data_IF_533279593406
#
_entry.id   IF_533279593406
#
_cell.length_a   1.000
_cell.length_b   1.000
_cell.length_c   1.000
_cell.angle_alpha   90.00
_cell.angle_beta   90.00
_cell.angle_gamma   90.00
#
_symmetry.space_group_name_H-M   'P 1'
#
loop_
_entity.id
_entity.type
_entity.pdbx_description
1 polymer ?
#
# COMPACT_ATOMS: atom_id res chain seq x y z
N UNK A 1 18.22 -39.67 15.99
CA UNK A 1 19.47 -39.69 15.18
C UNK A 1 19.64 -38.24 14.52
N UNK A 2 20.98 -38.69 14.13
CA UNK A 2 21.35 -37.23 13.24
C UNK A 2 20.60 -36.99 12.20
N UNK A 3 20.31 -37.75 11.49
CA UNK A 3 19.43 -38.13 9.98
C UNK A 3 18.38 -37.25 10.40
N UNK A 4 17.50 -37.57 11.24
CA UNK A 4 16.25 -37.64 11.80
C UNK A 4 15.91 -35.60 12.29
N UNK A 5 17.32 -35.35 12.74
CA UNK A 5 17.13 -34.06 13.43
C UNK A 5 17.19 -32.88 11.90
N UNK A 6 18.27 -33.96 11.57
CA UNK A 6 18.78 -32.58 10.19
C UNK A 6 17.20 -32.54 9.13
N UNK A 7 16.85 -33.61 8.98
CA UNK A 7 15.56 -33.76 8.54
C UNK A 7 14.59 -32.91 8.66
N UNK A 8 14.50 -32.31 10.10
CA UNK A 8 13.69 -31.87 10.98
C UNK A 8 13.94 -30.17 10.66
N UNK A 9 15.08 -30.23 11.05
CA UNK A 9 15.42 -28.26 11.05
C UNK A 9 15.45 -28.44 9.50
N UNK A 10 15.27 -29.27 8.35
CA UNK A 10 15.17 -28.55 6.99
C UNK A 10 14.07 -28.48 6.67
N UNK A 11 12.75 -29.79 7.15
CA UNK A 11 11.77 -29.02 6.88
C UNK A 11 11.61 -27.91 7.47
N UNK A 12 11.49 -27.47 8.79
CA UNK A 12 11.12 -26.30 9.63
C UNK A 12 12.01 -25.15 8.55
N UNK A 13 13.11 -25.07 8.30
CA UNK A 13 13.34 -24.42 7.24
C UNK A 13 12.53 -23.85 5.87
N UNK A 14 12.14 -24.96 5.60
CA UNK A 14 11.67 -25.76 4.36
C UNK A 14 9.79 -25.00 4.58
N UNK A 15 9.49 -24.90 5.73
CA UNK A 15 7.80 -23.84 6.01
C UNK A 15 8.09 -23.40 4.70
N UNK A 16 7.04 -22.69 4.48
CA UNK A 16 6.27 -21.84 3.70
C UNK A 16 6.33 -20.75 4.65
N UNK A 17 6.89 -19.30 4.14
CA UNK A 17 6.70 -18.23 5.63
C UNK A 17 5.24 -17.74 4.46
N UNK A 18 4.96 -16.96 5.73
CA UNK A 18 3.67 -15.73 5.14
C UNK A 18 4.30 -14.70 4.35
N UNK A 19 3.72 -14.67 2.88
CA UNK A 19 3.89 -13.90 2.08
C UNK A 19 2.64 -13.15 1.29
N UNK A 20 2.53 -11.76 1.20
CA UNK A 20 1.63 -10.85 0.39
C UNK A 20 1.28 -12.07 -1.03
N UNK A 21 -0.06 -12.11 -1.00
CA UNK A 21 -0.83 -12.63 -2.40
C UNK A 21 -0.95 -11.94 -3.50
N UNK A 22 -0.72 -10.14 -2.94
CA UNK A 22 -1.25 -9.48 -3.94
C UNK A 22 0.17 -8.56 -4.05
N UNK A 23 -0.03 -7.41 -4.78
CA UNK A 23 0.66 -6.32 -5.00
C UNK A 23 -0.16 -5.20 -4.42
N UNK A 24 0.50 -4.38 -3.58
CA UNK A 24 -0.48 -2.80 -3.08
C UNK A 24 0.56 -1.76 -3.22
N UNK A 25 -0.35 -0.93 -3.99
CA UNK A 25 0.47 0.26 -4.13
C UNK A 25 -0.82 1.55 -4.01
N UNK A 26 -0.12 2.53 -4.91
CA UNK A 26 -0.60 3.80 -4.83
C UNK A 26 -0.78 4.58 -5.65
N UNK A 27 -1.86 5.21 -6.36
CA UNK A 27 -1.58 6.14 -7.41
C UNK A 27 -1.57 7.17 -7.11
N UNK A 28 0.10 7.79 -8.58
CA UNK A 28 0.39 8.89 -8.49
C UNK A 28 0.38 9.79 -9.60
N UNK A 29 0.91 10.66 -9.80
CA UNK A 29 1.24 11.70 -11.13
C UNK A 29 2.65 10.73 -11.26
N UNK A 30 2.76 10.71 -12.50
CA UNK A 30 4.42 10.80 -13.34
C UNK A 30 5.10 12.05 -13.67
N UNK A 31 5.99 12.21 -14.51
CA UNK A 31 6.53 13.43 -15.07
C UNK A 31 5.85 13.88 -15.93
N UNK A 32 4.70 13.63 -16.72
CA UNK A 32 4.10 13.77 -17.92
C UNK A 32 2.76 14.28 -17.26
N UNK A 33 2.61 14.13 -15.93
CA UNK A 33 1.53 14.67 -15.62
C UNK A 33 -0.13 13.39 -15.84
N UNK A 34 0.41 12.04 -15.94
CA UNK A 34 -0.21 10.95 -16.03
C UNK A 34 -0.63 9.97 -14.12
N UNK A 35 -1.83 9.81 -14.73
CA UNK A 35 -2.22 8.86 -13.37
C UNK A 35 -1.72 7.60 -13.78
N UNK A 36 -0.44 7.11 -12.66
CA UNK A 36 0.13 6.13 -12.86
C UNK A 36 0.22 4.93 -11.15
N UNK A 37 0.08 4.14 -11.81
CA UNK A 37 0.04 3.32 -9.75
C UNK A 37 1.60 2.77 -9.86
N UNK A 38 1.92 2.89 -8.69
CA UNK A 38 3.22 2.91 -7.52
C UNK A 38 3.30 1.94 -7.06
N UNK A 39 3.65 0.91 -7.31
CA UNK A 39 3.50 -0.67 -6.45
C UNK A 39 4.85 -0.58 -5.37
N UNK A 40 4.09 -0.59 -3.61
CA UNK A 40 4.89 -0.66 -2.70
C UNK A 40 5.51 -2.13 -2.05
N UNK A 41 3.90 -2.60 -1.96
CA UNK A 41 4.38 -4.78 -1.68
C UNK A 41 4.19 -5.13 -2.73
N UNK A 42 5.21 -6.41 -2.75
CA UNK A 42 4.79 -7.44 -4.23
C UNK A 42 4.34 -8.42 -3.25
N UNK A 43 3.60 -8.79 -4.44
CA UNK A 43 3.01 -10.72 -3.99
C UNK A 43 4.18 -11.32 -3.84
N UNK A 44 4.10 -11.79 -3.01
CA UNK A 44 5.51 -12.90 -2.53
C UNK A 44 6.59 -12.15 -1.68
N UNK A 45 6.47 -10.78 -1.23
CA UNK A 45 6.94 -10.00 -0.06
C UNK A 45 6.57 -10.84 1.11
N UNK A 46 7.93 -11.66 1.70
CA UNK A 46 7.56 -12.21 3.48
C UNK A 46 6.63 -10.92 3.84
N UNK A 47 5.82 -11.39 4.76
CA UNK A 47 5.42 -11.04 5.92
C UNK A 47 5.99 -10.98 7.44
N UNK A 48 5.80 -9.89 8.03
CA UNK A 48 5.76 -8.45 7.86
C UNK A 48 6.38 -8.02 7.56
N UNK A 49 6.03 -6.92 6.79
CA UNK A 49 7.20 -6.26 5.82
C UNK A 49 6.38 -4.77 6.19
N UNK A 50 7.46 -3.63 5.86
CA UNK A 50 7.38 -2.17 5.61
C UNK A 50 7.54 -1.72 4.62
N UNK A 51 7.11 -1.08 4.20
CA UNK A 51 7.84 -0.18 2.93
C UNK A 51 7.70 1.60 2.63
N UNK A 52 8.37 1.95 2.63
CA UNK A 52 8.12 3.65 2.60
C UNK A 52 8.71 4.17 1.30
N UNK A 53 8.14 4.78 0.52
CA UNK A 53 7.98 5.52 -0.90
C UNK A 53 7.73 6.94 -0.62
N UNK A 54 8.92 7.42 -1.57
CA UNK A 54 8.72 9.59 -1.39
C UNK A 54 7.98 10.25 -2.44
N UNK A 55 6.52 10.36 -2.67
CA UNK A 55 6.30 11.46 -3.43
C UNK A 55 6.11 12.78 -3.16
N UNK A 56 5.78 13.66 -4.39
CA UNK A 56 6.01 14.99 -4.09
C UNK A 56 4.40 16.08 -4.50
N UNK A 57 4.56 16.82 -3.88
CA UNK A 57 3.24 17.75 -4.52
C UNK A 57 3.36 18.43 -5.25
N UNK A 58 2.54 18.29 -6.40
CA UNK A 58 2.67 18.79 -7.97
C UNK A 58 2.57 20.59 -8.12
N UNK A 59 1.49 20.84 -6.86
CA UNK A 59 1.64 22.77 -7.42
C UNK A 59 1.30 22.92 -5.82
N UNK A 60 1.79 24.41 -5.65
CA UNK A 60 2.07 25.32 -4.85
C UNK A 60 0.74 26.00 -4.53
N UNK A 61 0.34 26.05 -3.15
CA UNK A 61 -0.89 26.50 -2.29
C UNK A 61 -1.98 25.32 -2.68
N UNK A 62 -1.59 24.02 -3.22
CA UNK A 62 -2.69 22.95 -2.93
C UNK A 62 -3.13 22.94 -1.39
N UNK A 63 -4.29 22.30 -1.53
CA UNK A 63 -5.02 22.36 -0.44
C UNK A 63 -5.60 21.10 0.25
N UNK A 64 -5.22 19.55 -0.95
CA UNK A 64 -5.43 18.51 -0.61
C UNK A 64 -4.56 17.71 -1.10
N UNK A 65 -4.29 16.59 -1.26
CA UNK A 65 -3.43 15.52 -1.86
C UNK A 65 -5.24 14.45 -1.65
N UNK A 66 -5.25 13.92 -2.72
CA UNK A 66 -5.97 12.66 -2.92
C UNK A 66 -4.82 11.54 -2.84
N UNK A 67 -5.41 10.66 -1.79
CA UNK A 67 -4.79 9.55 -1.57
C UNK A 67 -5.52 7.94 -2.15
N UNK A 68 -5.00 7.30 -2.59
CA UNK A 68 -5.59 5.94 -3.03
C UNK A 68 -4.68 4.91 -2.57
N UNK A 69 -4.92 4.08 -2.37
CA UNK A 69 -5.16 2.01 -1.60
C UNK A 69 -4.78 1.46 -2.93
N UNK A 70 -4.08 0.72 -4.05
CA UNK A 70 -4.75 -0.49 -4.76
C UNK A 70 -3.95 -1.51 -4.37
N UNK A 71 -4.96 -2.56 -5.05
CA UNK A 71 -4.33 -4.10 -5.08
C UNK A 71 -3.93 -4.23 -6.82
N UNK A 72 -3.49 -5.48 -6.72
CA UNK A 72 -2.97 -6.16 -8.46
C UNK A 72 -2.74 -7.71 -8.22
N UNK A 73 -2.42 -8.39 -9.18
CA UNK A 73 -1.94 -9.81 -8.86
C UNK A 73 -0.57 -9.29 -9.56
N UNK A 74 -0.44 -8.77 -10.40
CA UNK A 74 1.54 -8.96 -10.85
C UNK A 74 1.32 -7.07 -10.40
N UNK A 75 2.86 -6.46 -10.53
CA UNK A 75 3.62 -5.30 -10.13
C UNK A 75 2.57 -4.57 -11.73
N UNK A 76 2.11 -3.52 -11.38
CA UNK A 76 1.43 -2.85 -12.31
C UNK A 76 1.24 -1.48 -12.68
N UNK A 77 1.86 -0.58 -13.40
CA UNK A 77 1.74 1.08 -13.56
C UNK A 77 0.42 1.32 -14.07
N UNK A 78 -0.31 1.06 -14.87
CA UNK A 78 -1.29 0.93 -15.45
C UNK A 78 -2.47 1.15 -14.65
N UNK A 79 -3.03 2.06 -13.94
CA UNK A 79 -4.36 2.33 -13.41
C UNK A 79 -5.57 1.18 -13.98
N UNK A 80 -5.66 0.95 -15.49
CA UNK A 80 -6.83 0.72 -15.69
C UNK A 80 -6.62 -1.35 -15.49
N UNK A 81 -5.41 -1.66 -14.73
CA UNK A 81 -4.90 -3.19 -14.33
C UNK A 81 -4.79 -3.22 -12.96
N UNK A 82 -5.60 -2.43 -11.92
CA UNK A 82 -5.61 -1.98 -10.26
C UNK A 82 -7.02 -1.67 -10.19
N UNK A 83 -6.91 -2.91 -8.93
CA UNK A 83 -8.05 -2.11 -8.30
C UNK A 83 -8.04 -1.27 -6.98
N UNK A 84 -8.79 -0.23 -7.03
CA UNK A 84 -9.02 0.86 -6.06
C UNK A 84 -9.93 0.43 -4.61
N UNK A 85 -8.99 -0.50 -3.37
CA UNK A 85 -9.58 -0.86 -2.67
C UNK A 85 -9.79 0.19 -1.49
N UNK A 86 -8.97 1.22 -1.98
CA UNK A 86 -9.61 2.42 -0.65
C UNK A 86 -9.21 4.23 -1.38
N UNK A 87 -9.83 5.14 -0.88
CA UNK A 87 -9.64 6.26 -1.31
C UNK A 87 -9.95 7.39 -0.24
N UNK A 88 -9.56 8.24 -0.50
CA UNK A 88 -9.61 9.37 0.82
C UNK A 88 -8.61 10.53 0.24
N UNK A 89 -8.66 11.66 1.52
CA UNK A 89 -8.06 13.15 1.13
C UNK A 89 -7.32 13.02 2.19
N UNK A 90 -5.73 13.28 1.68
CA UNK A 90 -4.85 14.11 2.89
C UNK A 90 -4.75 15.78 2.81
N UNK A 91 -5.65 15.94 3.92
CA UNK A 91 -5.77 17.30 4.00
C UNK A 91 -4.56 18.49 4.73
N UNK A 92 -4.32 19.30 3.62
CA UNK A 92 -2.73 19.70 4.07
C UNK A 92 -2.85 20.86 4.82
N UNK A 93 -1.95 21.11 5.76
CA UNK A 93 -2.18 22.25 7.16
C UNK A 93 -1.30 23.63 6.11
N UNK A 94 -2.17 24.57 6.61
CA UNK A 94 -1.24 25.74 5.85
C UNK A 94 -1.21 25.77 4.94
N UNK A 95 -2.22 25.56 3.57
CA UNK A 95 -1.96 25.33 2.04
C UNK A 95 -1.06 26.35 1.64
N UNK A 96 -0.75 27.82 2.46
CA UNK A 96 -0.14 28.79 1.30
C UNK A 96 1.34 28.91 1.87
N UNK A 97 1.67 27.81 2.93
CA UNK A 97 3.08 27.09 2.47
C UNK A 97 3.09 26.14 1.92
N UNK A 98 1.80 25.77 1.22
CA UNK A 98 2.36 24.01 0.44
C UNK A 98 3.16 24.70 -0.88
N UNK A 99 4.18 24.11 -0.98
CA UNK A 99 5.04 24.47 -2.57
C UNK A 99 5.31 23.12 -2.72
N UNK A 100 5.49 23.39 -4.48
CA UNK A 100 5.56 22.25 -5.58
C UNK A 100 6.94 21.41 -5.47
N UNK A 101 6.81 20.09 -5.36
CA UNK A 101 8.44 19.65 -5.19
C UNK A 101 8.19 18.92 -3.13
N UNK A 102 7.54 19.74 -2.47
CA UNK A 102 7.16 19.29 -0.99
C UNK A 102 6.91 17.93 -0.81
N UNK A 103 7.57 17.09 -0.29
CA UNK A 103 7.43 15.59 -0.31
C UNK A 103 6.12 15.32 0.61
N UNK A 104 5.52 14.19 0.65
CA UNK A 104 4.75 12.88 0.65
C UNK A 104 5.05 11.53 0.90
N UNK A 105 5.08 11.28 2.01
CA UNK A 105 5.62 10.02 2.64
C UNK A 105 4.87 9.04 2.41
N UNK A 106 5.10 7.85 1.63
CA UNK A 106 3.49 6.65 2.18
C UNK A 106 4.33 5.73 2.38
N UNK A 107 3.85 5.31 3.50
CA UNK A 107 4.28 4.15 4.01
C UNK A 107 3.56 3.02 4.34
N UNK A 108 3.10 1.74 3.77
CA UNK A 108 2.54 0.60 3.80
C UNK A 108 3.35 -0.25 4.67
N UNK A 109 2.73 -1.31 5.67
CA UNK A 109 2.87 -2.23 6.68
C UNK A 109 2.07 -3.18 6.33
N UNK A 110 2.56 -4.10 6.11
CA UNK A 110 1.26 -5.80 5.89
C UNK A 110 2.42 -7.16 6.85
N UNK A 111 1.07 -6.52 8.29
CA UNK A 111 1.66 -7.37 9.53
C UNK A 111 0.88 -9.18 9.05
N UNK A 112 1.38 -10.23 10.14
CA UNK A 112 0.92 -11.33 10.15
C UNK A 112 -0.48 -11.79 10.30
N UNK A 113 -1.27 -11.13 10.50
CA UNK A 113 -2.52 -10.81 10.26
C UNK A 113 -3.26 -10.64 8.92
N UNK A 114 -2.32 -10.31 8.48
CA UNK A 114 -2.89 -10.12 7.01
C UNK A 114 -3.35 -8.72 6.84
N UNK A 115 -3.10 -6.91 8.05
CA UNK A 115 -3.86 -5.96 7.82
C UNK A 115 -2.78 -5.10 7.82
N UNK A 116 -3.05 -4.45 6.77
CA UNK A 116 -2.59 -3.48 5.96
C UNK A 116 -2.72 -1.92 6.48
N UNK A 117 -1.58 -1.29 7.09
CA UNK A 117 -1.42 -0.40 8.00
C UNK A 117 -0.73 0.56 6.86
N UNK A 118 -1.77 1.93 6.28
CA UNK A 118 -0.79 3.00 5.26
C UNK A 118 -1.21 4.19 6.00
N UNK A 119 -0.07 4.59 5.90
CA UNK A 119 0.46 6.03 6.43
C UNK A 119 0.54 7.19 4.98
N UNK A 120 0.30 8.07 5.21
CA UNK A 120 0.23 9.14 3.93
C UNK A 120 0.81 10.82 4.57
N UNK A 121 1.88 11.07 4.46
CA UNK A 121 2.29 11.73 5.72
C UNK A 121 2.90 12.99 4.68
N UNK A 122 3.04 14.77 5.05
CA UNK A 122 2.51 15.63 4.32
C UNK A 122 4.25 15.93 5.58
N UNK A 123 5.56 15.74 5.10
CA UNK A 123 6.98 16.05 5.76
C UNK A 123 7.14 17.04 6.46
N UNK A 124 6.29 18.85 5.35
CA UNK A 124 6.73 19.74 5.80
C UNK A 124 5.70 20.19 6.60
N UNK A 125 4.83 19.90 7.32
CA UNK A 125 3.94 19.98 8.11
C UNK A 125 4.16 18.88 9.09
N UNK A 126 4.05 17.53 9.06
CA UNK A 126 3.87 16.43 9.28
C UNK A 126 2.47 16.05 9.82
N UNK A 127 1.32 16.48 9.52
CA UNK A 127 0.17 16.07 9.02
C UNK A 127 -0.03 14.93 8.03
N UNK A 128 -0.94 13.71 9.27
CA UNK A 128 -0.63 12.29 8.18
C UNK A 128 -2.56 12.12 8.21
N UNK A 129 -2.59 11.15 7.46
CA UNK A 129 -3.85 10.16 6.97
C UNK A 129 -3.10 8.61 7.24
N UNK A 130 -3.82 7.97 8.10
CA UNK A 130 -2.97 6.42 8.62
C UNK A 130 -4.72 5.72 8.54
N UNK A 131 -5.00 4.95 7.64
CA UNK A 131 -5.71 3.77 7.29
C UNK A 131 -5.02 2.42 7.26
N UNK A 132 -5.94 1.22 8.08
CA UNK A 132 -6.16 0.08 8.68
C UNK A 132 -6.89 -0.92 7.80
N UNK A 133 -6.64 -1.26 7.21
CA UNK A 133 -7.35 -2.42 5.91
C UNK A 133 -7.00 -4.23 6.58
N UNK A 134 -8.02 -4.89 6.99
CA UNK A 134 -8.27 -5.81 7.39
C UNK A 134 -8.11 -6.73 5.93
N UNK A 135 -7.08 -7.37 5.51
CA UNK A 135 -7.21 -8.05 3.97
C UNK A 135 -8.13 -9.37 4.09
N UNK A 136 -8.08 -9.86 5.13
CA UNK A 136 -8.86 -11.65 5.09
C UNK A 136 -10.57 -10.66 5.21
N UNK A 137 -10.80 -9.91 5.62
CA UNK A 137 -12.39 -8.82 5.85
C UNK A 137 -12.79 -8.85 4.51
N UNK A 138 -11.86 -7.72 4.35
CA UNK A 138 -11.93 -6.92 2.84
C UNK A 138 -12.46 -7.91 1.79
N UNK A 139 -11.31 -8.94 1.93
CA UNK A 139 -11.81 -10.32 0.76
C UNK A 139 -13.03 -10.37 0.71
N UNK A 140 -13.31 -11.21 1.81
CA UNK A 140 -14.82 -11.68 2.14
C UNK A 140 -15.76 -10.99 1.77
N UNK A 141 -15.51 -9.97 2.47
CA UNK A 141 -16.97 -8.47 2.21
C UNK A 141 -16.79 -7.90 0.97
N UNK A 142 -15.56 -8.31 -0.26
CA UNK A 142 -15.71 -7.78 -1.97
C UNK A 142 -16.74 -9.36 -2.10
N UNK A 143 -16.37 -10.26 -1.33
CA UNK A 143 -17.24 -11.46 -2.15
C UNK A 143 -18.48 -11.45 -2.20
N UNK A 144 -18.95 -10.84 -0.82
CA UNK A 144 -20.41 -10.55 0.06
C UNK A 144 -21.10 -9.55 -0.63
N UNK A 145 -20.53 -8.39 -1.25
CA UNK A 145 -20.58 -6.80 -1.77
C UNK A 145 -21.13 -7.11 -3.20
N UNK A 146 -20.31 -8.20 -4.01
CA UNK A 146 -20.59 -8.44 -5.60
C UNK A 146 -21.84 -8.86 -5.30
N UNK A 147 -22.51 -10.07 -4.56
CA UNK A 147 -23.67 -10.89 -4.64
C UNK A 147 -24.55 -9.87 -3.92
N UNK A 148 -24.85 -9.02 -2.88
CA UNK A 148 -25.33 -8.07 -2.10
C UNK A 148 -26.02 -6.68 -3.32
N UNK A 149 -25.12 -6.59 -4.13
CA UNK A 149 -25.22 -5.16 -4.75
C UNK A 149 -26.05 -5.64 -5.94
N UNK A 150 -26.15 -6.41 -6.29
CA UNK A 150 -27.00 -7.47 -7.51
C UNK A 150 -28.43 -7.13 -6.92
#
# INVERSE_FOLDING_TARGET
TKLNEAGKMSLSKMRVKDISNKCFGTVVLNLDYEQVNSTLIYKGDEIPTSYTSTYFIINNLQETVRVQITESIVPEENIDFVRIIWEGDLELSNPKEVLAGDPVEVTYSYDLNQVMHCEFTEKRSGVSKKVKLDMKKFSKSNSVEDIEVI
#
